data_IF_948641137943
#
_entry.id   IF_948641137943
#
_cell.length_a   1.000
_cell.length_b   1.000
_cell.length_c   1.000
_cell.angle_alpha   90.00
_cell.angle_beta   90.00
_cell.angle_gamma   90.00
#
_symmetry.space_group_name_H-M   'P 1'
#
loop_
_entity.id
_entity.type
_entity.pdbx_description
1 polymer ?
#
# COMPACT_ATOMS: atom_id res chain seq x y z
N UNK A 1 1.94 -18.87 18.34
CA UNK A 1 2.61 -18.23 17.28
C UNK A 1 2.61 -19.11 15.67
N UNK A 2 2.08 -19.25 14.49
CA UNK A 2 2.01 -20.25 13.33
C UNK A 2 3.43 -19.75 12.58
N UNK A 3 4.66 -20.39 13.11
CA UNK A 3 6.29 -20.56 12.55
C UNK A 3 6.49 -20.19 10.54
N UNK A 4 5.07 -20.50 10.05
CA UNK A 4 5.16 -20.14 8.68
C UNK A 4 4.47 -18.53 8.51
N UNK A 5 4.06 -18.40 9.42
CA UNK A 5 3.79 -16.34 9.25
C UNK A 5 5.01 -15.83 9.76
N UNK A 6 6.21 -16.54 10.07
CA UNK A 6 7.06 -15.39 10.91
C UNK A 6 7.99 -15.37 9.00
N UNK A 7 8.26 -16.26 8.15
CA UNK A 7 9.00 -16.28 7.06
C UNK A 7 8.35 -14.90 5.99
N UNK A 8 7.08 -14.53 5.54
CA UNK A 8 6.49 -13.66 4.83
C UNK A 8 6.55 -12.40 5.86
N UNK A 9 6.34 -12.40 6.76
CA UNK A 9 6.17 -11.01 7.89
C UNK A 9 8.27 -10.38 7.89
N UNK A 10 8.71 -11.65 8.37
CA UNK A 10 10.16 -11.24 8.25
C UNK A 10 10.82 -10.20 6.82
N UNK A 11 10.53 -11.46 5.73
CA UNK A 11 10.86 -10.81 4.37
C UNK A 11 10.57 -9.43 4.04
N UNK A 12 9.06 -9.01 4.27
CA UNK A 12 8.74 -7.34 3.82
C UNK A 12 8.90 -6.39 5.02
N UNK A 13 9.20 -7.07 6.48
CA UNK A 13 9.72 -6.09 7.32
C UNK A 13 11.49 -5.70 7.02
N UNK A 14 12.12 -6.86 6.51
CA UNK A 14 13.85 -6.82 5.65
C UNK A 14 13.82 -5.68 4.76
N UNK A 15 12.90 -5.98 3.57
CA UNK A 15 12.57 -5.36 2.72
C UNK A 15 12.37 -3.77 2.68
N UNK A 16 11.24 -3.52 3.88
CA UNK A 16 10.61 -2.04 4.18
C UNK A 16 11.94 -1.33 4.89
N UNK A 17 12.88 -2.09 5.53
CA UNK A 17 14.32 -1.41 6.06
C UNK A 17 15.18 -1.08 5.06
N UNK A 18 15.26 -2.42 4.24
CA UNK A 18 16.22 -1.64 3.06
C UNK A 18 15.88 -0.51 2.28
N UNK A 19 14.46 -0.85 1.74
CA UNK A 19 14.04 0.48 1.01
C UNK A 19 14.56 1.53 1.64
N UNK A 20 13.83 1.95 3.23
CA UNK A 20 13.89 3.34 4.01
C UNK A 20 15.51 3.49 4.18
N UNK A 21 16.72 2.27 4.57
CA UNK A 21 17.85 3.09 4.61
C UNK A 21 18.73 3.22 3.11
N UNK A 22 18.05 3.04 2.15
CA UNK A 22 18.50 3.22 0.58
C UNK A 22 17.78 5.12 0.39
N UNK A 23 17.04 5.23 1.00
CA UNK A 23 16.17 6.44 0.88
C UNK A 23 16.91 7.24 1.56
N UNK A 24 17.49 6.85 2.63
CA UNK A 24 18.33 7.87 3.99
C UNK A 24 19.46 8.08 3.37
N UNK A 25 20.09 7.14 2.57
CA UNK A 25 21.43 7.10 1.99
C UNK A 25 21.28 7.99 0.91
N UNK A 26 20.36 7.85 -0.10
CA UNK A 26 20.16 8.71 -1.38
C UNK A 26 19.49 10.23 -0.53
N UNK A 27 19.07 10.21 0.04
CA UNK A 27 19.23 11.58 0.68
C UNK A 27 20.15 12.45 1.24
N UNK A 28 20.77 11.69 1.88
CA UNK A 28 22.31 12.47 2.53
C UNK A 28 23.34 12.68 0.85
N UNK A 29 23.42 11.44 0.36
CA UNK A 29 24.04 11.29 -0.71
C UNK A 29 24.17 12.57 -2.12
N UNK A 30 22.99 12.71 -2.08
CA UNK A 30 22.22 13.05 -3.30
C UNK A 30 21.63 14.69 -2.99
N UNK A 31 22.06 15.13 -1.77
CA UNK A 31 21.49 16.38 -1.54
C UNK A 31 21.53 18.25 -2.67
N UNK A 32 22.47 17.98 -3.44
CA UNK A 32 22.85 18.65 -4.32
C UNK A 32 22.08 18.65 -5.61
N UNK A 33 21.37 17.32 -5.70
CA UNK A 33 20.38 17.15 -7.16
C UNK A 33 19.34 16.63 -7.17
N UNK A 34 18.39 17.80 -7.51
CA UNK A 34 16.70 17.99 -7.46
C UNK A 34 16.17 16.80 -8.52
N UNK A 35 16.52 16.21 -9.40
CA UNK A 35 16.34 15.32 -10.48
C UNK A 35 16.66 13.92 -10.13
N UNK A 36 17.91 13.79 -10.03
CA UNK A 36 18.31 12.20 -9.54
C UNK A 36 17.31 12.07 -8.49
N UNK A 37 17.60 12.85 -7.37
CA UNK A 37 16.53 12.41 -6.12
C UNK A 37 15.16 11.85 -6.63
N UNK A 38 14.61 12.25 -7.09
CA UNK A 38 12.97 12.61 -7.78
C UNK A 38 13.12 11.03 -8.79
N UNK A 39 13.74 10.58 -9.45
CA UNK A 39 13.85 9.03 -10.38
C UNK A 39 14.29 8.29 -9.23
N UNK A 40 15.03 8.14 -8.54
CA UNK A 40 15.40 7.54 -7.58
C UNK A 40 14.23 6.79 -6.48
N UNK A 41 13.44 8.54 -6.02
CA UNK A 41 12.31 8.28 -5.25
C UNK A 41 11.07 7.12 -6.09
N UNK A 42 10.99 7.68 -6.85
CA UNK A 42 10.35 6.56 -8.05
C UNK A 42 9.96 5.24 -8.03
N UNK A 43 11.43 5.07 -8.38
CA UNK A 43 11.71 3.75 -8.37
C UNK A 43 11.88 3.15 -7.33
N UNK A 44 12.25 3.40 -6.10
CA UNK A 44 11.99 2.84 -4.78
C UNK A 44 10.85 2.38 -4.64
N UNK A 45 9.84 3.88 -4.94
CA UNK A 45 8.09 3.61 -4.66
C UNK A 45 7.76 2.27 -5.21
N UNK A 46 8.27 2.53 -6.62
CA UNK A 46 7.23 1.14 -7.23
C UNK A 46 8.25 -0.24 -6.79
N UNK A 47 9.37 -0.03 -6.27
CA UNK A 47 10.38 -1.47 -5.82
C UNK A 47 9.13 -2.01 -4.21
N UNK A 48 8.67 -1.08 -3.36
CA UNK A 48 7.55 -0.91 -2.65
C UNK A 48 6.60 -1.50 -2.98
N UNK A 49 6.10 -1.09 -4.03
CA UNK A 49 4.50 -1.59 -4.64
C UNK A 49 4.84 -3.12 -4.63
N UNK A 50 5.76 -3.36 -5.45
CA UNK A 50 5.77 -4.70 -5.67
C UNK A 50 6.13 -5.81 -4.60
N UNK A 51 7.02 -4.99 -3.55
CA UNK A 51 6.91 -5.96 -2.45
C UNK A 51 5.46 -5.81 -1.60
N UNK A 52 4.70 -4.67 -1.87
CA UNK A 52 4.01 -5.44 -0.46
C UNK A 52 2.44 -6.19 -1.61
N UNK A 53 2.44 -5.93 -3.00
CA UNK A 53 1.73 -7.24 -4.00
C UNK A 53 2.12 -8.28 -3.96
N UNK A 54 3.41 -8.48 -3.51
CA UNK A 54 3.90 -9.69 -3.42
C UNK A 54 3.38 -10.42 -2.02
N UNK A 55 3.75 -9.75 -0.73
CA UNK A 55 3.50 -9.82 0.35
C UNK A 55 1.99 -10.51 0.42
N UNK A 56 0.80 -9.66 -0.01
CA UNK A 56 -0.80 -9.92 -0.47
C UNK A 56 -0.36 -11.59 -0.73
N UNK A 57 0.07 -11.40 -1.72
CA UNK A 57 0.20 -12.96 -2.80
C UNK A 57 0.77 -14.26 -1.53
N UNK A 58 1.77 -14.47 -0.89
CA UNK A 58 2.20 -14.86 -0.18
C UNK A 58 1.40 -15.00 1.30
N UNK A 59 0.99 -13.99 1.86
CA UNK A 59 0.27 -14.01 2.74
C UNK A 59 -1.36 -14.18 2.65
N UNK A 60 -1.45 -14.11 1.84
CA UNK A 60 -3.27 -14.45 1.41
C UNK A 60 -3.01 -16.42 0.97
N UNK A 61 -1.62 -16.19 0.57
CA UNK A 61 -1.65 -18.55 0.42
C UNK A 61 -1.61 -19.08 1.71
N UNK A 62 -0.99 -18.45 2.38
CA UNK A 62 -1.11 -18.90 4.03
C UNK A 62 -2.12 -18.47 4.92
N UNK A 63 -3.18 -17.45 4.77
CA UNK A 63 -4.36 -17.42 5.67
C UNK A 63 -5.18 -18.83 5.15
N UNK A 64 -6.02 -19.63 5.76
CA UNK A 64 -7.50 -20.06 5.57
C UNK A 64 -8.52 -19.49 5.47
N UNK A 65 -8.48 -18.23 5.90
CA UNK A 65 -9.76 -17.76 6.27
C UNK A 65 -10.05 -16.92 5.09
N UNK A 66 -10.88 -16.46 4.25
CA UNK A 66 -11.57 -15.65 3.23
C UNK A 66 -11.42 -14.39 3.51
N UNK A 67 -12.00 -14.01 5.07
CA UNK A 67 -12.52 -12.84 5.25
C UNK A 67 -11.26 -12.03 5.88
N UNK A 68 -9.90 -13.06 6.05
CA UNK A 68 -8.76 -12.55 6.68
C UNK A 68 -8.12 -11.93 5.52
N UNK A 69 -8.22 -12.87 4.23
CA UNK A 69 -7.35 -12.78 2.97
C UNK A 69 -7.73 -11.10 2.89
N UNK A 70 -9.59 -10.80 2.94
CA UNK A 70 -9.90 -9.93 2.55
C UNK A 70 -9.43 -8.71 2.96
N UNK A 71 -9.70 -8.39 4.06
CA UNK A 71 -9.05 -7.97 4.55
C UNK A 71 -7.19 -7.44 4.92
N UNK A 72 -6.55 -8.29 4.37
CA UNK A 72 -4.91 -7.98 4.43
C UNK A 72 -4.78 -7.73 2.81
N UNK A 73 -5.55 -7.85 1.78
CA UNK A 73 -6.06 -7.53 0.24
C UNK A 73 -6.22 -6.18 0.53
N UNK A 74 -7.32 -5.51 1.48
CA UNK A 74 -7.37 -4.51 1.63
C UNK A 74 -6.76 -3.59 1.67
N UNK A 75 -5.90 -3.96 2.95
CA UNK A 75 -5.16 -3.52 3.57
C UNK A 75 -3.72 -3.06 2.82
N UNK A 76 -3.29 -3.68 2.16
CA UNK A 76 -2.51 -4.10 0.73
C UNK A 76 -2.62 -2.71 0.08
N UNK A 77 -3.70 -3.06 -0.65
CA UNK A 77 -3.94 -2.17 -1.63
C UNK A 77 -3.89 -0.58 -1.22
N UNK A 78 -4.94 -0.45 -0.12
CA UNK A 78 -4.34 1.17 0.64
C UNK A 78 -3.08 1.19 0.74
N UNK A 79 -2.38 0.48 1.11
CA UNK A 79 -0.91 1.08 1.19
C UNK A 79 0.09 1.24 -0.40
N UNK A 80 -0.74 0.64 -1.21
CA UNK A 80 -0.14 0.91 -2.34
C UNK A 80 -0.78 2.59 -2.97
N UNK A 81 -2.18 2.96 -2.54
CA UNK A 81 -2.50 3.44 -2.81
C UNK A 81 -1.97 5.15 -2.24
N UNK A 82 -2.07 5.20 -0.86
CA UNK A 82 -1.09 5.68 -0.31
C UNK A 82 0.44 6.27 -0.51
N UNK A 83 1.77 4.98 -0.77
CA UNK A 83 2.52 5.08 -1.72
C UNK A 83 2.64 5.53 -3.33
N UNK A 84 1.61 5.61 -3.49
CA UNK A 84 1.86 6.40 -5.07
C UNK A 84 1.61 7.33 -4.64
N UNK A 85 0.29 7.98 -4.06
CA UNK A 85 0.04 9.33 -3.64
C UNK A 85 1.35 9.58 -3.22
N UNK A 86 2.16 9.57 -2.08
CA UNK A 86 3.31 10.28 -1.53
C UNK A 86 4.62 10.23 -2.21
N UNK A 87 4.71 9.09 -2.85
CA UNK A 87 5.47 9.73 -4.38
C UNK A 87 5.72 10.37 -5.42
N UNK A 88 4.27 10.60 -5.84
CA UNK A 88 3.77 11.67 -6.71
C UNK A 88 3.33 12.83 -6.59
N UNK A 89 3.44 13.11 -5.43
CA UNK A 89 2.66 14.40 -4.67
C UNK A 89 3.43 15.08 -4.48
N UNK A 90 5.13 15.47 -4.36
CA UNK A 90 6.18 16.70 -5.02
C UNK A 90 5.93 17.01 -6.10
N UNK A 91 5.41 16.03 -7.43
CA UNK A 91 5.75 16.30 -8.82
C UNK A 91 4.45 17.31 -9.76
N UNK A 92 3.36 17.20 -8.62
CA UNK A 92 1.85 18.21 -9.00
C UNK A 92 2.67 19.42 -9.54
N UNK A 93 3.76 20.35 -8.48
CA UNK A 93 4.36 21.21 -9.00
C UNK A 93 5.50 21.45 -10.18
N UNK A 94 5.50 20.06 -10.59
CA UNK A 94 6.87 19.85 -11.89
C UNK A 94 6.42 20.04 -13.10
N UNK A 95 5.72 19.02 -13.64
CA UNK A 95 4.67 18.45 -14.50
C UNK A 95 3.58 19.74 -14.95
N UNK A 96 3.56 19.78 -16.31
CA UNK A 96 2.10 20.19 -16.89
C UNK A 96 0.78 19.85 -16.38
N UNK A 97 -0.30 20.23 -15.51
CA UNK A 97 -1.03 20.30 -14.72
C UNK A 97 -1.59 19.17 -15.15
N UNK A 98 -2.30 18.95 -16.35
CA UNK A 98 -3.21 17.78 -17.14
C UNK A 98 -1.99 16.67 -17.51
N UNK A 99 -1.09 16.65 -17.21
CA UNK A 99 -0.11 15.47 -17.83
C UNK A 99 -0.10 14.46 -16.96
N UNK A 100 0.33 15.27 -15.17
CA UNK A 100 0.45 14.51 -14.22
C UNK A 100 -0.63 14.23 -13.71
N UNK A 101 -2.32 14.67 -13.53
CA UNK A 101 -2.89 14.08 -12.82
C UNK A 101 -3.75 12.68 -13.94
N UNK A 102 -3.29 12.86 -15.40
CA UNK A 102 -3.34 11.55 -16.16
C UNK A 102 -2.64 10.65 -15.87
N UNK A 103 -1.97 10.76 -15.71
CA UNK A 103 -0.94 9.18 -15.01
C UNK A 103 -1.19 9.10 -13.84
N UNK A 104 -1.27 10.17 -12.97
CA UNK A 104 -1.51 9.42 -11.66
C UNK A 104 -2.35 8.57 -11.16
N UNK A 105 -3.61 9.41 -11.82
CA UNK A 105 -4.91 8.69 -12.32
C UNK A 105 -5.26 7.77 -12.76
N UNK A 106 -4.68 7.49 -13.68
CA UNK A 106 -4.32 5.84 -14.45
C UNK A 106 -3.62 5.10 -13.52
N UNK A 107 -2.64 5.36 -13.11
CA UNK A 107 -1.98 4.14 -11.90
C UNK A 107 -2.97 3.96 -10.33
N UNK A 108 -3.56 5.23 -9.92
CA UNK A 108 -4.66 4.96 -9.19
C UNK A 108 -5.71 4.13 -9.36
N UNK A 109 -6.32 4.21 -10.59
CA UNK A 109 -7.42 3.37 -11.01
C UNK A 109 -7.37 1.77 -10.71
N UNK A 110 -6.66 1.37 -10.99
CA UNK A 110 -6.09 -0.03 -10.85
C UNK A 110 -6.39 -0.57 -9.26
N UNK A 111 -5.43 0.10 -8.09
CA UNK A 111 -5.71 -0.48 -6.94
C UNK A 111 -6.85 0.35 -6.23
N UNK A 112 -7.36 1.60 -6.86
CA UNK A 112 -8.60 1.57 -6.09
C UNK A 112 -9.64 1.09 -7.04
N UNK A 113 -9.93 0.40 -7.49
CA UNK A 113 -10.94 -0.76 -8.07
C UNK A 113 -10.72 -2.10 -7.62
N UNK A 114 -9.49 -2.55 -7.29
CA UNK A 114 -9.24 -3.55 -6.50
C UNK A 114 -10.01 -3.32 -4.89
N UNK A 115 -9.63 -2.55 -4.45
CA UNK A 115 -10.00 -1.70 -3.54
C UNK A 115 -11.63 -1.96 -3.22
N UNK A 116 -12.51 -1.24 -4.32
CA UNK A 116 -13.80 -0.96 -4.15
C UNK A 116 -14.53 -2.69 -4.49
N UNK A 117 -13.48 -3.10 -5.46
CA UNK A 117 -14.43 -4.96 -5.11
C UNK A 117 -14.08 -5.53 -3.99
N UNK A 118 -13.20 -5.11 -3.07
CA UNK A 118 -12.96 -5.93 -1.99
C UNK A 118 -14.08 -5.60 -1.19
N UNK A 119 -14.18 -4.17 -0.82
CA UNK A 119 -15.26 -3.13 0.18
C UNK A 119 -16.96 -3.97 -0.19
N UNK A 120 -17.06 -3.74 -1.70
CA UNK A 120 -18.24 -4.09 -2.11
C UNK A 120 -18.55 -6.27 -1.87
N UNK A 121 -17.50 -6.80 -1.94
CA UNK A 121 -18.02 -8.52 -1.55
C UNK A 121 -17.89 -8.68 -0.10
N UNK A 122 -17.27 -7.57 0.83
CA UNK A 122 -17.65 -7.39 2.22
C UNK A 122 -18.68 -6.55 2.57
N UNK A 123 -19.46 -5.99 2.09
CA UNK A 123 -20.43 -5.04 2.38
C UNK A 123 -21.70 -5.36 3.16
N UNK A 124 -21.94 -6.59 3.11
CA UNK A 124 -22.98 -6.94 4.07
C UNK A 124 -22.20 -7.63 5.46
N UNK A 125 -21.28 -7.94 5.51
CA UNK A 125 -20.54 -8.33 6.74
C UNK A 125 -20.15 -7.31 7.63
N UNK A 126 -19.41 -6.12 7.16
CA UNK A 126 -19.12 -5.05 7.73
C UNK A 126 -19.93 -3.95 7.91
N UNK A 127 -21.13 -3.96 7.54
CA UNK A 127 -22.30 -3.43 7.59
C UNK A 127 -22.98 -4.52 9.36
N UNK A 128 -22.70 -5.72 9.56
CA UNK A 128 -22.69 -6.34 10.34
C UNK A 128 -22.02 -6.00 11.80
N UNK A 129 -20.85 -5.94 11.34
CA UNK A 129 -19.87 -5.48 12.31
C UNK A 129 -20.14 -4.21 13.02
N UNK A 130 -20.54 -2.77 11.74
CA UNK A 130 -20.83 -1.85 12.22
C UNK A 130 -21.76 -1.67 13.39
N UNK A 131 -23.18 -2.82 13.28
CA UNK A 131 -24.32 -2.67 13.78
C UNK A 131 -23.65 -3.26 15.38
N UNK A 132 -22.76 -4.02 15.30
CA UNK A 132 -22.69 -4.56 16.36
C UNK A 132 -21.92 -3.88 17.29
N UNK A 133 -20.98 -3.02 16.93
CA UNK A 133 -20.10 -1.85 17.59
C UNK A 133 -20.84 -0.67 18.21
N UNK A 134 -22.14 -0.20 17.12
CA UNK A 134 -22.89 0.43 17.66
C UNK A 134 -23.93 -0.21 18.91
N UNK A 135 -24.44 -1.65 18.72
CA UNK A 135 -25.09 -2.31 20.19
C UNK A 135 -24.03 -2.35 21.54
N UNK A 136 -22.89 -2.33 21.10
CA UNK A 136 -21.91 -2.67 21.79
C UNK A 136 -21.73 -1.14 22.84
N UNK A 137 -21.95 -0.43 22.07
CA UNK A 137 -21.79 1.34 22.93
C UNK A 137 -23.14 1.91 23.51
N UNK A 138 -23.90 1.45 22.84
CA UNK A 138 -25.64 1.49 23.63
C UNK A 138 -25.46 0.67 25.44
N UNK A 139 -24.73 -0.45 25.04
CA UNK A 139 -25.20 -1.32 26.16
C UNK A 139 -24.31 -1.04 27.10
N UNK A 140 -23.67 -0.04 27.07
CA UNK A 140 -22.05 0.58 28.13
C UNK A 140 -22.85 2.45 28.62
#
# INVERSE_FOLDING_TARGET
MNKELYRPIARAITALILIILIKFAAVLTLKNTVEFYSFMDIALSIAVIIILLKFRVEFNNVLTNEDSRSIVTGLVFTLVIITLYVTFRPYSEFLPYGIYHIVFFLLLMMPLYFLWEVVHKNADRLSELFVLTEKRIQNK
#
